data_IF_070321679810
#
_entry.id   IF_070321679810
#
_cell.length_a   1.000
_cell.length_b   1.000
_cell.length_c   1.000
_cell.angle_alpha   90.00
_cell.angle_beta   90.00
_cell.angle_gamma   90.00
#
_symmetry.space_group_name_H-M   'P 1'
#
loop_
_entity.id
_entity.type
_entity.pdbx_description
1 polymer ?
#
# COMPACT_ATOMS: atom_id res chain seq x y z
N UNK A 1 -24.87 4.50 49.51
CA UNK A 1 -23.72 4.13 50.26
C UNK A 1 -22.96 4.74 48.71
N UNK A 2 -22.68 5.84 48.85
CA UNK A 2 -22.19 7.15 48.40
C UNK A 2 -20.59 6.69 47.96
N UNK A 3 -19.65 6.33 47.39
CA UNK A 3 -18.86 5.73 46.96
C UNK A 3 -17.81 7.16 46.64
N UNK A 4 -17.52 8.05 47.59
CA UNK A 4 -16.58 9.14 48.49
C UNK A 4 -15.61 8.78 47.32
N UNK A 5 -15.22 8.28 45.70
CA UNK A 5 -14.11 8.92 45.23
C UNK A 5 -12.83 10.05 46.21
N UNK A 6 -11.70 9.66 46.33
CA UNK A 6 -10.54 10.48 47.10
C UNK A 6 -10.43 11.78 46.23
N UNK A 7 -10.62 12.80 46.74
CA UNK A 7 -10.58 14.42 46.15
C UNK A 7 -9.33 14.34 45.28
N UNK A 8 -8.35 13.37 45.16
CA UNK A 8 -6.89 13.15 44.33
C UNK A 8 -7.09 12.84 42.52
N UNK A 9 -8.24 11.77 43.19
CA UNK A 9 -7.90 10.91 41.62
C UNK A 9 -8.76 11.29 40.08
N UNK A 10 -9.74 12.85 40.25
CA UNK A 10 -10.54 13.36 39.85
C UNK A 10 -10.22 14.51 38.72
N UNK A 11 -8.78 14.55 38.42
CA UNK A 11 -7.97 15.72 37.40
C UNK A 11 -7.53 14.54 36.54
N UNK A 12 -6.66 13.48 36.61
CA UNK A 12 -6.55 12.48 35.48
C UNK A 12 -7.90 12.04 34.84
N UNK A 13 -9.11 11.64 35.30
CA UNK A 13 -10.25 11.14 34.57
C UNK A 13 -10.83 11.82 33.77
N UNK A 14 -11.36 13.47 34.12
CA UNK A 14 -11.75 14.84 33.57
C UNK A 14 -10.55 14.89 31.91
N UNK A 15 -9.13 14.84 32.46
CA UNK A 15 -8.11 14.97 31.41
C UNK A 15 -8.41 14.00 30.46
N UNK A 16 -8.61 12.74 30.68
CA UNK A 16 -9.19 11.51 29.97
C UNK A 16 -10.14 11.94 29.22
N UNK A 17 -11.45 12.31 29.72
CA UNK A 17 -12.31 12.64 29.08
C UNK A 17 -12.50 13.42 28.61
N UNK A 18 -12.08 14.46 28.78
CA UNK A 18 -12.15 16.02 27.42
C UNK A 18 -11.00 15.25 26.23
N UNK A 19 -9.44 14.67 26.43
CA UNK A 19 -9.20 14.07 25.39
C UNK A 19 -9.56 13.56 24.62
N UNK A 20 -10.73 12.66 25.04
CA UNK A 20 -11.60 11.54 24.16
C UNK A 20 -12.48 12.56 23.35
N UNK A 21 -13.18 13.63 24.46
CA UNK A 21 -14.16 14.50 23.76
C UNK A 21 -13.69 15.74 22.50
N UNK A 22 -12.61 15.99 23.09
CA UNK A 22 -11.84 17.14 21.84
C UNK A 22 -11.06 16.01 20.41
N UNK A 23 -10.89 15.22 20.09
CA UNK A 23 -10.22 14.62 18.89
C UNK A 23 -11.34 13.81 18.05
N UNK A 24 -11.76 13.15 18.80
CA UNK A 24 -13.70 12.82 18.11
C UNK A 24 -13.93 13.19 17.18
N UNK A 25 -13.61 14.82 16.70
CA UNK A 25 -14.76 14.97 15.65
C UNK A 25 -13.47 14.94 14.48
N UNK A 26 -11.99 15.14 15.37
CA UNK A 26 -11.18 14.70 13.90
C UNK A 26 -10.67 13.40 14.24
N UNK A 27 -11.25 12.14 14.29
CA UNK A 27 -11.02 10.93 14.16
C UNK A 27 -11.79 10.59 13.11
N UNK A 28 -11.66 11.15 11.74
CA UNK A 28 -12.06 10.82 10.61
C UNK A 28 -12.07 9.28 10.12
N UNK A 29 -13.24 8.53 9.84
CA UNK A 29 -13.25 7.22 9.79
C UNK A 29 -12.11 6.97 8.39
N UNK A 30 -10.87 6.43 8.78
CA UNK A 30 -10.53 6.18 7.30
C UNK A 30 -11.20 5.37 6.49
N UNK A 31 -11.67 5.66 5.41
CA UNK A 31 -12.27 4.39 4.51
C UNK A 31 -11.35 3.95 3.69
N UNK A 32 -10.56 2.50 4.53
CA UNK A 32 -9.60 1.48 3.95
C UNK A 32 -9.98 1.07 2.83
N UNK A 33 -11.37 0.42 2.65
CA UNK A 33 -12.12 -0.16 2.06
C UNK A 33 -13.44 0.61 1.28
N UNK A 34 -13.13 0.56 -0.09
CA UNK A 34 -14.34 0.90 -0.78
C UNK A 34 -15.13 -0.43 -1.08
N UNK A 35 -16.07 -0.62 -0.49
CA UNK A 35 -17.27 -2.13 -1.40
C UNK A 35 -18.08 -1.65 -2.15
N UNK A 36 -17.71 -2.18 -3.44
CA UNK A 36 -18.28 -2.31 -4.79
C UNK A 36 -18.43 -3.64 -5.06
N UNK A 37 -19.55 -3.80 -3.99
CA UNK A 37 -20.16 -5.49 -4.07
C UNK A 37 -19.27 -6.46 -3.87
N UNK A 38 -18.46 -7.48 -4.66
CA UNK A 38 -17.51 -8.32 -4.20
C UNK A 38 -16.64 -7.89 -4.35
N UNK A 39 -16.23 -6.99 -4.81
CA UNK A 39 -14.88 -6.20 -5.00
C UNK A 39 -14.32 -5.34 -4.13
N UNK A 40 -13.65 -5.61 -3.18
CA UNK A 40 -12.58 -4.44 -2.23
C UNK A 40 -11.78 -3.46 -2.80
N UNK A 41 -12.00 -2.29 -2.65
CA UNK A 41 -11.32 -0.94 -3.38
C UNK A 41 -10.60 -0.39 -2.28
N UNK A 42 -9.36 -0.83 -2.15
CA UNK A 42 -8.67 0.07 -1.28
C UNK A 42 -8.11 1.68 -1.91
N UNK A 43 -8.41 2.76 -1.73
CA UNK A 43 -7.87 3.86 -2.02
C UNK A 43 -6.53 4.29 -2.28
N UNK A 44 -5.59 3.43 -1.65
CA UNK A 44 -4.35 3.08 -1.74
C UNK A 44 -4.02 2.86 -2.90
N UNK A 45 -4.47 2.11 -3.45
CA UNK A 45 -4.52 1.32 -4.87
C UNK A 45 -4.56 2.45 -5.99
N UNK A 46 -5.54 2.63 -5.79
CA UNK A 46 -6.41 3.83 -6.44
C UNK A 46 -5.15 4.76 -7.27
N UNK A 47 -5.12 5.66 -5.96
CA UNK A 47 -3.61 6.62 -5.76
C UNK A 47 -2.30 6.00 -6.37
N UNK A 48 -2.08 4.65 -6.75
CA UNK A 48 -0.63 3.82 -6.82
C UNK A 48 -0.83 4.22 -8.23
N UNK A 49 -1.99 3.68 -8.64
CA UNK A 49 -2.60 3.80 -10.13
C UNK A 49 -2.76 4.71 -11.16
N UNK A 50 -3.27 6.08 -10.53
CA UNK A 50 -2.76 7.24 -10.62
C UNK A 50 -1.91 7.92 -10.61
N UNK A 51 -0.97 7.50 -9.98
CA UNK A 51 0.42 7.85 -9.82
C UNK A 51 1.92 7.78 -10.76
N UNK A 52 0.92 6.01 -11.05
CA UNK A 52 1.58 4.98 -12.71
C UNK A 52 1.46 6.04 -13.63
N UNK A 53 0.14 5.84 -13.95
CA UNK A 53 -0.64 6.69 -15.05
C UNK A 53 0.18 8.47 -15.28
N UNK A 54 -0.06 8.97 -14.25
CA UNK A 54 0.17 10.37 -14.10
C UNK A 54 2.11 10.67 -14.76
N UNK A 55 3.10 9.67 -14.35
CA UNK A 55 4.01 9.39 -14.26
C UNK A 55 4.55 9.09 -15.53
N UNK A 56 3.90 7.68 -16.41
CA UNK A 56 4.06 7.30 -17.55
C UNK A 56 3.38 8.40 -18.88
N UNK A 57 2.41 9.07 -18.41
CA UNK A 57 1.79 9.95 -19.25
C UNK A 57 2.61 11.78 -19.17
N UNK A 58 3.80 11.67 -18.10
CA UNK A 58 4.94 13.03 -18.07
C UNK A 58 5.88 12.42 -18.84
N UNK A 59 6.28 11.01 -18.81
CA UNK A 59 7.39 10.51 -19.52
C UNK A 59 7.39 10.87 -21.00
N UNK A 60 6.28 10.17 -21.58
CA UNK A 60 5.64 10.22 -23.01
C UNK A 60 6.04 11.55 -23.45
N UNK A 61 4.98 12.47 -22.64
CA UNK A 61 5.23 13.70 -22.76
C UNK A 61 6.79 14.12 -22.73
N UNK A 62 7.60 13.91 -22.43
CA UNK A 62 9.06 14.78 -22.17
C UNK A 62 9.60 13.69 -23.03
N UNK A 63 9.57 12.50 -23.60
CA UNK A 63 10.28 12.21 -24.61
C UNK A 63 10.13 12.46 -25.99
N UNK A 64 8.42 13.00 -26.12
CA UNK A 64 8.20 13.80 -27.21
C UNK A 64 8.90 14.77 -27.93
N UNK A 65 9.36 15.71 -26.65
CA UNK A 65 9.54 17.03 -26.48
C UNK A 65 11.24 17.07 -26.63
N UNK A 66 11.72 15.79 -26.57
CA UNK A 66 13.35 15.92 -26.52
C UNK A 66 13.97 14.69 -27.59
N UNK A 67 12.71 14.68 -28.77
CA UNK A 67 13.15 13.36 -29.28
C UNK A 67 13.62 12.54 -29.17
N UNK A 68 13.16 11.62 -28.12
CA UNK A 68 13.41 10.62 -27.44
C UNK A 68 13.12 9.10 -28.20
N UNK A 69 12.84 8.03 -27.59
CA UNK A 69 12.33 7.32 -28.13
C UNK A 69 10.92 7.35 -28.64
N UNK A 70 10.10 6.03 -29.97
CA UNK A 70 8.88 6.00 -29.55
C UNK A 70 7.95 5.88 -29.08
N UNK A 71 7.00 6.28 -28.82
CA UNK A 71 5.65 6.18 -27.60
C UNK A 71 5.43 4.79 -27.43
N UNK A 72 5.35 4.05 -28.23
CA UNK A 72 4.98 2.42 -28.36
C UNK A 72 5.65 1.96 -27.50
N UNK A 73 7.47 1.83 -27.79
CA UNK A 73 8.72 1.69 -26.93
C UNK A 73 8.59 2.42 -25.42
N UNK A 74 8.17 2.94 -25.28
CA UNK A 74 7.92 3.72 -23.67
C UNK A 74 6.60 2.71 -23.06
N UNK A 75 5.66 3.04 -23.80
CA UNK A 75 4.56 2.30 -23.34
C UNK A 75 4.95 0.72 -23.11
N UNK A 76 5.61 -0.08 -23.85
CA UNK A 76 5.76 -1.32 -23.52
C UNK A 76 7.19 -1.76 -22.83
N UNK A 77 7.65 -0.50 -22.25
CA UNK A 77 8.89 -0.42 -21.27
C UNK A 77 8.04 -0.16 -19.92
N UNK A 78 7.33 0.29 -19.84
CA UNK A 78 6.49 0.88 -18.43
C UNK A 78 5.41 -0.15 -18.29
N UNK A 79 4.92 -1.31 -19.29
CA UNK A 79 4.34 -2.43 -19.08
C UNK A 79 4.57 -3.51 -18.25
N UNK A 80 6.22 -3.75 -19.03
CA UNK A 80 7.17 -4.47 -18.57
C UNK A 80 7.46 -4.19 -17.27
N UNK A 81 7.80 -2.86 -16.82
CA UNK A 81 8.31 -2.40 -15.61
C UNK A 81 7.73 -2.45 -14.84
N UNK A 82 5.97 -2.66 -14.64
CA UNK A 82 4.89 -2.75 -13.87
C UNK A 82 4.77 -4.07 -13.70
N UNK A 83 4.91 -5.25 -14.69
CA UNK A 83 4.83 -6.56 -14.47
C UNK A 83 5.96 -7.17 -13.37
N UNK A 84 7.12 -6.09 -13.81
CA UNK A 84 8.30 -6.32 -12.97
C UNK A 84 8.41 -6.06 -11.54
N UNK A 85 7.57 -4.96 -11.44
CA UNK A 85 7.25 -4.34 -10.04
C UNK A 85 6.51 -5.39 -8.99
N UNK A 86 5.31 -5.93 -9.71
CA UNK A 86 4.46 -6.72 -9.00
C UNK A 86 5.36 -8.07 -8.46
N UNK A 87 6.05 -8.71 -10.10
CA UNK A 87 6.69 -9.91 -9.23
C UNK A 87 7.83 -9.71 -8.61
N UNK A 88 8.63 -8.77 -8.38
CA UNK A 88 9.73 -8.24 -7.41
C UNK A 88 8.91 -8.19 -6.26
N UNK A 89 8.21 -6.91 -6.26
CA UNK A 89 7.06 -7.00 -4.73
C UNK A 89 6.98 -8.37 -4.53
N UNK A 90 6.82 -9.35 -4.55
CA UNK A 90 6.32 -10.51 -4.37
C UNK A 90 7.71 -11.38 -3.87
N UNK A 91 8.22 -11.41 -4.83
CA UNK A 91 9.35 -11.89 -4.05
C UNK A 91 10.31 -10.95 -3.41
N UNK A 92 10.50 -10.34 -3.06
CA UNK A 92 11.19 -9.46 -2.15
C UNK A 92 10.26 -9.61 -0.97
N UNK A 93 9.14 -9.99 -0.74
CA UNK A 93 8.48 -10.31 0.51
C UNK A 93 8.57 -12.12 0.95
N UNK A 94 8.90 -12.95 -0.45
CA UNK A 94 8.64 -14.43 -0.06
C UNK A 94 9.84 -14.28 0.67
N UNK A 95 10.83 -13.51 0.05
CA UNK A 95 12.11 -13.59 0.49
C UNK A 95 12.95 -13.55 2.15
N UNK A 96 11.72 -12.36 2.67
CA UNK A 96 11.91 -11.76 3.95
C UNK A 96 10.94 -12.25 4.61
N UNK A 97 10.28 -13.28 4.38
CA UNK A 97 8.97 -13.95 5.28
C UNK A 97 8.40 -15.27 4.79
N UNK A 98 9.72 -15.96 4.75
CA UNK A 98 9.50 -17.30 3.87
C UNK A 98 8.68 -18.45 4.72
N UNK A 99 8.57 -18.16 5.61
CA UNK A 99 8.22 -19.55 6.63
C UNK A 99 6.55 -18.62 7.13
N UNK A 100 6.27 -17.63 7.03
CA UNK A 100 4.81 -17.20 7.14
C UNK A 100 4.07 -17.49 5.76
N UNK A 101 4.50 -17.14 4.90
CA UNK A 101 4.08 -17.20 3.37
C UNK A 101 3.76 -18.87 2.67
N UNK A 102 4.64 -19.37 3.84
CA UNK A 102 4.76 -21.50 3.14
C UNK A 102 4.12 -22.26 4.49
N UNK A 103 3.25 -21.22 5.18
CA UNK A 103 2.24 -21.60 6.84
C UNK A 103 3.42 -23.01 7.61
N UNK A 104 4.84 -22.28 7.45
CA UNK A 104 5.67 -23.48 8.25
C UNK A 104 6.32 -24.78 6.95
N UNK A 105 6.11 -24.54 5.86
CA UNK A 105 6.52 -25.46 5.17
C UNK A 105 5.17 -25.51 4.46
N UNK A 106 4.02 -26.31 4.97
CA UNK A 106 2.61 -26.83 4.64
C UNK A 106 1.68 -26.39 3.31
N UNK A 107 2.10 -25.49 3.22
CA UNK A 107 1.54 -24.82 1.82
C UNK A 107 2.28 -23.75 1.16
N UNK A 108 3.57 -24.71 -0.07
CA UNK A 108 4.31 -24.22 -0.70
C UNK A 108 3.50 -22.90 -2.03
N UNK A 109 2.52 -23.05 -2.47
CA UNK A 109 1.46 -22.47 -3.09
C UNK A 109 0.92 -21.03 -2.68
N UNK A 110 1.18 -20.41 -1.47
CA UNK A 110 0.84 -19.71 -0.37
C UNK A 110 1.92 -18.69 -1.37
N UNK A 111 2.94 -18.60 -1.71
CA UNK A 111 4.03 -17.93 -2.16
C UNK A 111 3.20 -17.25 -3.64
N UNK A 112 2.18 -17.87 -3.86
CA UNK A 112 1.96 -17.04 -5.09
C UNK A 112 0.48 -15.84 -4.71
N UNK A 113 -0.17 -16.16 -3.61
CA UNK A 113 -1.43 -15.50 -2.79
C UNK A 113 -0.93 -13.82 -2.69
N UNK A 114 -0.85 -13.17 -4.08
CA UNK A 114 -1.18 -11.74 -3.85
C UNK A 114 -2.04 -11.25 -3.20
N UNK A 115 -3.09 -11.47 -3.08
CA UNK A 115 -4.37 -11.30 -2.57
C UNK A 115 -4.84 -11.04 -0.68
N UNK A 116 -3.87 -11.84 -0.29
CA UNK A 116 -3.65 -11.85 1.21
C UNK A 116 -3.06 -11.00 1.49
N UNK A 117 -2.13 -9.79 0.94
CA UNK A 117 -1.42 -8.95 1.18
C UNK A 117 0.09 -9.01 0.82
N UNK A 118 1.28 -8.34 1.64
CA UNK A 118 2.78 -9.35 1.85
C UNK A 118 3.40 -8.56 0.64
N UNK A 119 3.42 -7.82 0.71
CA UNK A 119 4.22 -6.89 -0.99
C UNK A 119 5.14 -6.33 -0.43
N UNK A 120 6.54 -6.66 -1.17
CA UNK A 120 8.00 -5.56 -0.80
C UNK A 120 8.12 -4.38 -1.79
N UNK A 121 7.92 -3.31 -0.47
CA UNK A 121 8.25 -1.90 -1.73
C UNK A 121 9.31 -2.21 -2.31
N UNK A 122 10.52 -2.38 -1.37
CA UNK A 122 11.83 -2.30 -2.35
C UNK A 122 12.14 -3.51 -3.26
N UNK A 123 11.48 -4.44 -3.04
CA UNK A 123 11.08 -5.94 -3.78
C UNK A 123 10.65 -4.89 -5.32
N UNK A 124 9.59 -4.64 -5.39
CA UNK A 124 8.75 -3.83 -6.24
C UNK A 124 9.48 -2.91 -7.01
N UNK A 125 10.25 -1.85 -6.53
CA UNK A 125 11.52 -1.01 -7.34
C UNK A 125 12.53 -1.85 -7.60
N UNK A 126 12.70 -2.36 -7.15
CA UNK A 126 14.10 -3.33 -7.97
C UNK A 126 13.48 -4.43 -8.69
N UNK A 127 12.18 -5.27 -8.67
CA UNK A 127 11.95 -5.73 -9.38
C UNK A 127 11.37 -5.05 -11.16
N UNK A 128 11.15 -3.80 -10.83
CA UNK A 128 10.60 -2.97 -11.84
C UNK A 128 12.06 -2.39 -12.90
N UNK A 129 13.21 -2.15 -12.17
CA UNK A 129 14.50 -1.40 -12.95
C UNK A 129 15.07 -2.53 -13.61
N UNK A 130 14.83 -4.00 -12.78
CA UNK A 130 15.73 -4.95 -13.13
C UNK A 130 15.34 -5.53 -14.75
N UNK A 131 13.17 -5.20 -15.21
CA UNK A 131 12.76 -5.46 -16.06
C UNK A 131 12.84 -4.71 -17.38
N UNK A 132 12.69 -3.11 -16.70
CA UNK A 132 12.56 -2.44 -17.68
C UNK A 132 14.40 -1.97 -17.95
N UNK A 133 14.72 -2.15 -17.49
CA UNK A 133 16.57 -1.98 -18.28
C UNK A 133 16.97 -3.35 -19.57
#
# INVERSE_FOLDING_TARGET
>A
MGHRLPEGLIAPVELAAAFKFGLDPLSWDIVSTLNLGPLEISPHGIGIALGYLAGAQLMVRRARRLGGPDENDIWNTLFWALLGAIAGARIGYVIGHFSEVTDGGDDLLGVFRIWEGGISLLGGITGAVLVAL
#
